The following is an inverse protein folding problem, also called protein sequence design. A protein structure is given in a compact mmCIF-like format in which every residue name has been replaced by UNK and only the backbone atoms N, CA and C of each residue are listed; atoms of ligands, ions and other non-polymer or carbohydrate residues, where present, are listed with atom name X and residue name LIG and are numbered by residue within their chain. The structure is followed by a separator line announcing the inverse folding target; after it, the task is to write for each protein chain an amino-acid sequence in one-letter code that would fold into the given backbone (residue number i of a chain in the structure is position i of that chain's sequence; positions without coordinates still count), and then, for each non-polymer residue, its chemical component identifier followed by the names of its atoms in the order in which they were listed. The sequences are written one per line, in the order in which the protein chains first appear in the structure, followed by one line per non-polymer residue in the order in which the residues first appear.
data_IF_295794549045
#
_entry.id   IF_295794549045
#
_cell.length_a   1.000
_cell.length_b   1.000
_cell.length_c   1.000
_cell.angle_alpha   90.00
_cell.angle_beta   90.00
_cell.angle_gamma   90.00
#
_symmetry.space_group_name_H-M   'P 1'
#
loop_
_entity.id
_entity.type
_entity.pdbx_description
1 polymer ?
#
# COMPACT_ATOMS: atom_id res chain seq x y z
N UNK A 1 25.93 -30.98 3.55
CA UNK A 1 26.63 -30.09 2.97
C UNK A 1 25.01 -28.61 2.35
N UNK A 2 24.76 -28.42 3.27
CA UNK A 2 23.31 -27.72 3.00
C UNK A 2 23.51 -25.76 2.88
N UNK A 3 23.26 -25.53 1.49
CA UNK A 3 23.57 -24.51 1.42
C UNK A 3 22.95 -23.28 2.03
N UNK A 4 22.95 -22.48 2.73
CA UNK A 4 22.25 -21.29 3.48
C UNK A 4 21.21 -20.47 2.21
N UNK A 5 20.62 -20.46 1.92
CA UNK A 5 19.60 -19.58 1.45
C UNK A 5 19.83 -18.27 1.20
N UNK A 6 20.50 -17.26 0.05
CA UNK A 6 21.04 -16.79 0.00
C UNK A 6 20.12 -15.53 0.14
N UNK A 7 20.14 -14.70 0.99
CA UNK A 7 19.35 -13.58 1.37
C UNK A 7 19.85 -12.81 0.02
N UNK A 8 18.27 -12.76 -0.34
CA UNK A 8 17.15 -12.39 -1.18
C UNK A 8 17.80 -10.56 -0.73
N UNK A 9 18.68 -9.61 -1.55
CA UNK A 9 18.30 -8.45 -1.56
C UNK A 9 17.43 -8.03 -1.32
N UNK A 10 16.32 -6.84 -0.53
CA UNK A 10 15.33 -6.00 -0.60
C UNK A 10 15.85 -5.74 -1.75
N UNK A 11 14.75 -5.71 -2.93
CA UNK A 11 14.39 -4.31 -3.79
C UNK A 11 14.10 -3.50 -3.18
N UNK A 12 15.35 -2.06 -3.05
CA UNK A 12 15.07 -0.77 -3.06
C UNK A 12 13.81 -0.52 -4.06
N UNK A 13 12.59 0.19 -3.38
CA UNK A 13 11.18 0.71 -3.61
C UNK A 13 11.18 1.98 -3.67
N UNK A 14 11.19 2.67 -4.58
CA UNK A 14 10.58 4.40 -4.40
C UNK A 14 9.40 3.91 -5.09
N UNK A 15 8.18 4.40 -4.10
CA UNK A 15 6.66 3.97 -4.52
C UNK A 15 6.92 5.76 -4.65
N UNK A 16 6.06 6.52 -5.71
CA UNK A 16 5.40 7.67 -6.04
C UNK A 16 4.03 7.89 -6.29
N UNK A 17 3.10 8.29 -5.31
CA UNK A 17 1.62 8.81 -5.48
C UNK A 17 1.20 9.92 -5.92
N UNK A 18 1.70 10.06 -7.12
CA UNK A 18 0.53 11.25 -8.06
C UNK A 18 -0.28 12.00 -7.21
N UNK A 19 -1.57 11.44 -7.16
CA UNK A 19 -2.67 12.23 -6.33
C UNK A 19 -3.30 10.92 -5.65
N UNK A 20 -4.00 11.57 -4.44
CA UNK A 20 -5.05 10.56 -3.61
C UNK A 20 -6.14 11.34 -3.66
N UNK A 21 -6.97 11.05 -4.81
CA UNK A 21 -8.32 11.58 -4.38
C UNK A 21 -9.48 10.87 -3.74
N UNK A 22 -9.93 11.71 -2.46
CA UNK A 22 -10.60 11.18 -1.46
C UNK A 22 -12.39 11.55 -1.64
N UNK A 23 -13.17 10.78 -2.14
CA UNK A 23 -14.47 11.16 -2.27
C UNK A 23 -15.10 10.62 -1.02
N UNK A 24 -16.30 11.75 -0.27
CA UNK A 24 -16.65 11.30 0.67
C UNK A 24 -15.94 11.47 1.97
N UNK A 25 -15.12 12.48 2.13
CA UNK A 25 -13.91 12.64 3.27
C UNK A 25 -14.46 14.18 3.56
N UNK A 26 -14.15 14.55 4.68
CA UNK A 26 -14.08 15.62 4.88
C UNK A 26 -12.93 16.20 5.07
N UNK A 27 -13.00 17.28 4.21
CA UNK A 27 -11.66 18.06 4.03
C UNK A 27 -10.61 18.15 5.14
N UNK A 28 -10.57 18.61 6.00
CA UNK A 28 -9.59 17.86 7.38
C UNK A 28 -8.90 17.09 7.64
N UNK A 29 -9.80 15.54 7.22
CA UNK A 29 -9.01 14.65 7.28
C UNK A 29 -7.87 13.85 5.95
N UNK A 30 -8.27 14.75 4.93
CA UNK A 30 -7.35 14.16 3.80
C UNK A 30 -5.96 13.60 3.95
N UNK A 31 -5.49 14.65 4.70
CA UNK A 31 -3.63 15.20 5.17
C UNK A 31 -3.42 13.65 6.11
N UNK A 32 -4.04 13.68 7.05
CA UNK A 32 -3.95 12.33 8.10
C UNK A 32 -3.93 11.04 7.23
N UNK A 33 -5.49 10.68 6.83
CA UNK A 33 -5.40 9.89 5.77
C UNK A 33 -4.02 9.29 4.84
N UNK A 34 -3.73 10.67 3.83
CA UNK A 34 -2.66 10.79 3.07
C UNK A 34 -1.38 9.72 4.12
N UNK A 35 -0.88 10.28 4.66
CA UNK A 35 0.15 10.19 5.75
C UNK A 35 0.15 9.22 6.18
N UNK A 36 -1.39 8.16 6.87
CA UNK A 36 -1.52 6.91 7.22
C UNK A 36 -1.32 5.98 5.79
N UNK A 37 -1.67 6.33 4.39
CA UNK A 37 -1.19 5.51 3.46
C UNK A 37 0.08 5.15 3.13
N UNK A 38 0.56 6.24 3.21
CA UNK A 38 2.22 6.68 3.10
C UNK A 38 2.92 5.21 4.27
N UNK A 39 2.87 5.58 5.36
CA UNK A 39 2.78 5.11 6.44
C UNK A 39 3.20 3.36 6.09
N UNK A 40 1.38 3.11 6.19
CA UNK A 40 1.25 1.63 5.85
C UNK A 40 1.77 0.65 4.79
N UNK A 41 1.86 1.91 3.58
CA UNK A 41 2.17 1.03 2.22
C UNK A 41 3.75 0.86 2.85
N UNK A 42 4.90 1.71 3.01
CA UNK A 42 6.18 1.43 3.55
C UNK A 42 6.15 0.67 4.30
N UNK A 43 5.13 0.37 5.26
CA UNK A 43 5.40 -0.69 6.12
C UNK A 43 5.23 -2.58 5.51
N UNK A 44 4.32 -2.27 4.63
CA UNK A 44 3.80 -3.68 3.83
C UNK A 44 4.89 -3.74 3.13
N UNK A 45 5.56 -2.82 2.10
CA UNK A 45 6.74 -3.06 1.62
C UNK A 45 8.09 -3.75 2.20
N UNK A 46 8.07 -3.41 3.48
CA UNK A 46 8.93 -3.48 4.01
C UNK A 46 9.06 -4.80 5.10
N UNK A 47 7.89 -5.28 4.99
CA UNK A 47 7.42 -6.63 5.88
C UNK A 47 7.40 -7.64 4.77
N UNK A 48 6.35 -7.27 3.75
CA UNK A 48 6.17 -8.21 2.77
C UNK A 48 6.61 -8.19 1.44
N UNK A 49 7.58 -7.37 1.27
CA UNK A 49 8.21 -7.21 0.18
C UNK A 49 7.66 -6.61 -1.09
N UNK A 50 8.23 -6.84 -2.31
CA UNK A 50 7.50 -6.38 -3.48
C UNK A 50 6.54 -7.71 -4.36
N UNK A 51 5.20 -6.89 -4.31
CA UNK A 51 4.29 -8.02 -4.89
C UNK A 51 4.41 -8.08 -6.43
N UNK A 52 4.45 -9.98 -6.60
CA UNK A 52 5.56 -10.39 -7.54
C UNK A 52 4.92 -9.95 -9.09
N UNK A 53 3.50 -8.92 -9.21
CA UNK A 53 3.09 -8.32 -10.36
C UNK A 53 4.01 -7.12 -10.87
N UNK A 54 4.99 -6.42 -9.53
CA UNK A 54 5.92 -5.50 -9.92
C UNK A 54 7.56 -5.73 -9.87
N UNK A 55 7.35 -7.21 -9.68
CA UNK A 55 8.57 -7.86 -9.50
C UNK A 55 9.25 -8.26 -10.92
N UNK A 56 8.74 -8.03 -11.49
CA UNK A 56 9.09 -8.47 -13.05
C UNK A 56 9.14 -6.67 -13.82
N UNK A 57 8.63 -6.17 -13.54
CA UNK A 57 9.05 -4.49 -14.04
C UNK A 57 7.84 -4.20 -14.66
N UNK A 58 6.94 -3.26 -15.01
CA UNK A 58 6.04 -3.12 -15.73
C UNK A 58 5.64 -2.02 -15.47
N UNK A 59 4.07 -1.06 -16.53
CA UNK A 59 3.35 -0.65 -15.95
C UNK A 59 2.14 -1.28 -15.92
N UNK A 60 1.00 -1.25 -14.12
CA UNK A 60 -0.14 -1.13 -14.30
C UNK A 60 -1.11 -0.24 -14.66
N UNK A 61 -1.58 -0.54 -16.45
CA UNK A 61 -2.68 0.98 -16.71
C UNK A 61 -4.22 1.22 -15.53
N UNK A 62 -4.41 0.06 -14.84
CA UNK A 62 -4.98 0.39 -14.02
C UNK A 62 -5.08 -1.13 -12.79
N UNK A 63 -4.89 -0.33 -11.54
CA UNK A 63 -5.16 -1.10 -10.56
C UNK A 63 -6.49 -1.45 -9.59
N UNK A 64 -7.08 -2.19 -9.41
CA UNK A 64 -8.25 -2.45 -8.18
C UNK A 64 -8.02 -3.07 -7.49
N UNK A 65 -7.90 -1.91 -5.93
CA UNK A 65 -7.34 -2.40 -4.70
C UNK A 65 -9.18 -2.53 -4.02
N UNK A 66 -9.93 -3.18 -4.67
CA UNK A 66 -11.00 -3.53 -3.79
C UNK A 66 -11.83 -2.54 -3.09
N UNK A 67 -12.55 -3.03 -2.45
CA UNK A 67 -13.41 -2.65 -0.93
C UNK A 67 -12.73 -2.76 0.41
N UNK A 68 -12.92 -2.02 1.32
CA UNK A 68 -12.88 -2.09 2.42
C UNK A 68 -13.92 -1.83 3.12
N UNK A 69 -14.48 -1.96 4.52
CA UNK A 69 -15.48 -1.84 5.45
C UNK A 69 -14.72 -1.06 6.77
N UNK A 70 -15.25 0.22 6.50
CA UNK A 70 -14.37 1.26 7.67
C UNK A 70 -15.51 0.85 9.03
N UNK A 71 -15.51 1.04 10.12
CA UNK A 71 -16.49 1.29 11.19
C UNK A 71 -16.80 3.18 11.12
N UNK A 72 -18.34 3.25 11.25
CA UNK A 72 -18.54 4.78 11.96
C UNK A 72 -17.70 4.98 13.30
N UNK A 73 -17.20 6.33 12.66
CA UNK A 73 -16.40 7.40 13.18
C UNK A 73 -15.12 6.92 13.57
N UNK A 74 -14.28 6.09 12.91
CA UNK A 74 -12.85 5.29 12.38
C UNK A 74 -11.98 6.51 12.26
N UNK A 75 -11.02 6.82 13.08
CA UNK A 75 -9.56 6.90 12.76
C UNK A 75 -9.36 7.31 11.94
N UNK A 76 -8.99 8.55 11.19
CA UNK A 76 -8.67 9.20 9.63
C UNK A 76 -7.17 7.94 9.57
N UNK A 77 -6.32 7.35 10.83
CA UNK A 77 -5.31 6.51 10.22
C UNK A 77 -5.64 5.24 10.36
N UNK A 78 -6.72 4.93 10.97
CA UNK A 78 -7.47 3.56 10.58
C UNK A 78 -7.68 3.40 9.24
N UNK A 79 -8.29 4.51 8.97
CA UNK A 79 -8.90 4.41 7.06
C UNK A 79 -7.98 4.02 6.16
N UNK A 80 -6.76 5.14 6.55
CA UNK A 80 -5.45 4.75 5.49
C UNK A 80 -4.87 3.58 5.54
N UNK A 81 -4.44 3.34 6.78
CA UNK A 81 -4.47 1.84 6.56
C UNK A 81 -4.63 0.86 6.08
N UNK A 82 -6.47 0.89 6.18
CA UNK A 82 -6.99 -0.12 5.62
C UNK A 82 -6.92 -0.08 4.17
N UNK A 83 -6.98 1.62 3.61
CA UNK A 83 -6.90 1.63 1.88
C UNK A 83 -5.54 1.02 1.26
N UNK A 84 -4.61 1.60 2.38
CA UNK A 84 -3.08 1.40 2.05
C UNK A 84 -3.13 -0.01 1.70
N UNK A 85 -3.90 -1.38 2.70
CA UNK A 85 -3.86 -2.99 2.88
C UNK A 85 -5.04 -3.46 1.70
N UNK A 86 -5.43 -2.40 1.08
CA UNK A 86 -6.29 -2.60 -0.30
C UNK A 86 -5.73 -2.58 -1.49
N UNK A 87 -4.89 -1.79 -1.51
CA UNK A 87 -3.89 -1.11 -2.93
C UNK A 87 -2.95 -2.68 -2.67
N UNK A 88 -2.38 -2.42 -1.45
CA UNK A 88 -1.26 -3.44 -1.58
C UNK A 88 -1.56 -4.92 -1.36
N UNK A 89 -2.68 -5.56 -1.40
CA UNK A 89 -3.60 -6.36 -2.06
C UNK A 89 -4.34 -6.96 -3.23
N UNK A 90 -4.56 -5.66 -3.88
CA UNK A 90 -4.61 -5.20 -5.45
C UNK A 90 -3.32 -5.79 -6.15
N UNK A 91 -2.51 -4.77 -5.90
CA UNK A 91 -0.85 -5.46 -6.38
C UNK A 91 -0.82 -7.16 -6.52
N UNK A 92 -0.83 -7.73 -5.68
CA UNK A 92 -1.13 -9.75 -5.38
C UNK A 92 -1.49 -9.91 -6.43
N UNK A 93 -2.50 -9.43 -7.18
CA UNK A 93 -3.10 -9.86 -8.17
C UNK A 93 -4.70 -9.83 -8.29
#
# INVERSE_FOLDING_TARGET
MTKRPSSQRSPNVELHIEELVLHGFVQGDRYEIGAAVERELARLFAEQGVPASLANGGEIARLNGGSFTVARGSQADVIGAQMAQSVYGGMKG
#
